data_IF_342713972510
#
_entry.id   IF_342713972510
#
_cell.length_a   1.000
_cell.length_b   1.000
_cell.length_c   1.000
_cell.angle_alpha   90.00
_cell.angle_beta   90.00
_cell.angle_gamma   90.00
#
_symmetry.space_group_name_H-M   'P 1'
#
loop_
_entity.id
_entity.type
_entity.pdbx_description
1 polymer ?
#
# COMPACT_ATOMS: atom_id res chain seq x y z
N UNK A 1 -10.60 26.82 12.04
CA UNK A 1 -10.92 25.63 11.85
C UNK A 1 -9.84 24.64 10.80
N UNK A 2 -8.81 25.45 9.76
CA UNK A 2 -8.34 25.46 9.24
C UNK A 2 -6.89 25.34 9.98
N UNK A 3 -6.73 26.08 10.82
CA UNK A 3 -5.51 26.14 11.77
C UNK A 3 -5.39 24.89 12.71
N UNK A 4 -6.36 24.24 12.97
CA UNK A 4 -6.31 22.28 13.83
C UNK A 4 -6.08 22.11 13.20
N UNK A 5 -6.32 21.96 11.42
CA UNK A 5 -5.27 20.97 10.86
C UNK A 5 -4.38 21.10 10.36
N UNK A 6 -3.51 22.13 10.31
CA UNK A 6 -2.08 22.96 9.89
C UNK A 6 -1.54 21.87 11.32
N UNK A 7 -1.85 22.30 12.59
CA UNK A 7 -0.84 22.18 13.85
C UNK A 7 -1.06 20.48 13.88
N UNK A 8 -1.84 19.89 13.73
CA UNK A 8 -1.50 17.95 13.18
C UNK A 8 -0.61 18.02 11.97
N UNK A 9 -0.74 18.79 11.40
CA UNK A 9 0.69 18.32 10.16
C UNK A 9 1.32 18.96 10.66
N UNK A 10 1.60 19.73 11.15
CA UNK A 10 3.54 20.17 11.60
C UNK A 10 4.17 19.53 12.72
N UNK A 11 2.80 18.54 13.42
CA UNK A 11 3.34 17.66 14.46
C UNK A 11 5.27 16.84 13.50
N UNK A 12 5.70 17.04 14.21
CA UNK A 12 7.11 16.11 14.06
C UNK A 12 7.04 14.63 14.03
N UNK A 13 7.55 13.85 12.71
CA UNK A 13 7.26 12.56 12.88
C UNK A 13 8.75 12.21 12.61
N UNK A 14 9.13 12.07 14.15
CA UNK A 14 11.17 12.26 14.36
C UNK A 14 11.23 10.66 14.28
N UNK A 15 11.43 10.31 15.31
CA UNK A 15 12.35 9.01 15.21
C UNK A 15 11.86 7.44 14.65
N UNK A 16 10.82 7.52 14.11
CA UNK A 16 9.59 6.74 13.52
C UNK A 16 10.36 6.67 11.99
N UNK A 17 10.68 7.61 11.40
CA UNK A 17 10.94 7.52 10.01
C UNK A 17 12.53 7.10 10.00
N UNK A 18 13.04 6.85 10.81
CA UNK A 18 14.35 6.28 11.14
C UNK A 18 14.58 4.73 10.83
N UNK A 19 13.22 3.95 10.53
CA UNK A 19 13.57 2.15 11.02
C UNK A 19 13.90 1.99 9.80
N UNK A 20 14.90 1.31 10.05
CA UNK A 20 15.29 0.77 8.38
C UNK A 20 14.48 -0.57 7.85
N UNK A 21 13.44 -0.85 8.45
CA UNK A 21 12.26 -1.51 7.72
C UNK A 21 10.99 -1.41 7.72
N UNK A 22 10.60 -1.40 6.50
CA UNK A 22 9.47 -0.97 6.14
C UNK A 22 8.24 -1.66 5.30
N UNK A 23 7.35 -0.91 5.38
CA UNK A 23 6.00 -2.44 5.31
C UNK A 23 5.36 -1.26 4.10
N UNK A 24 5.35 -1.56 3.09
CA UNK A 24 4.53 -0.88 1.70
C UNK A 24 3.23 -1.65 1.62
N UNK A 25 2.01 -0.72 2.00
CA UNK A 25 0.75 -1.21 1.49
C UNK A 25 0.11 -0.84 0.32
N UNK A 26 -0.40 -1.27 -0.38
CA UNK A 26 -0.78 -1.02 -1.77
C UNK A 26 -2.12 -1.76 -2.00
N UNK A 27 -3.11 -0.48 -2.25
CA UNK A 27 -4.54 -1.00 -2.70
C UNK A 27 -4.54 -0.59 -3.84
N UNK A 28 -5.18 -2.06 -5.00
CA UNK A 28 -4.72 -2.11 -6.23
C UNK A 28 -6.14 -2.61 -6.37
N UNK A 29 -6.52 -2.58 -7.70
CA UNK A 29 -7.66 -3.19 -8.39
C UNK A 29 -7.03 -4.31 -8.56
N UNK A 30 -8.06 -5.33 -8.84
CA UNK A 30 -7.94 -6.30 -8.92
C UNK A 30 -7.08 -6.78 -10.56
N UNK A 31 -7.89 -6.37 -11.47
CA UNK A 31 -7.10 -6.45 -12.85
C UNK A 31 -6.13 -5.95 -13.02
N UNK A 32 -5.41 -5.31 -11.68
CA UNK A 32 -3.78 -4.64 -11.91
C UNK A 32 -2.91 -5.37 -11.27
N UNK A 33 -3.32 -6.34 -10.33
CA UNK A 33 -2.25 -7.27 -9.53
C UNK A 33 -1.53 -7.97 -9.98
N UNK A 34 -1.67 -8.60 -10.71
CA UNK A 34 -0.77 -9.32 -11.51
C UNK A 34 0.45 -7.97 -12.22
N UNK A 35 0.37 -7.56 -12.66
CA UNK A 35 0.68 -6.20 -13.74
C UNK A 35 1.85 -6.17 -12.10
N UNK A 36 1.59 -5.43 -10.84
CA UNK A 36 1.80 -5.03 -9.95
C UNK A 36 2.91 -6.01 -8.72
N UNK A 37 2.43 -7.72 -9.07
CA UNK A 37 3.24 -8.43 -8.47
C UNK A 37 4.69 -8.60 -9.37
N UNK A 38 4.68 -8.65 -10.70
CA UNK A 38 5.27 -9.33 -11.96
C UNK A 38 6.58 -7.79 -11.52
N UNK A 39 5.74 -6.49 -11.73
CA UNK A 39 6.74 -5.32 -11.65
C UNK A 39 7.80 -5.31 -10.02
N UNK A 40 6.77 -5.74 -8.99
CA UNK A 40 7.41 -5.93 -7.70
C UNK A 40 8.87 -7.05 -7.45
N UNK A 41 8.40 -7.66 -8.28
CA UNK A 41 8.83 -9.07 -8.31
C UNK A 41 10.85 -8.50 -9.09
N UNK A 42 10.10 -8.09 -9.91
CA UNK A 42 11.56 -7.82 -10.68
C UNK A 42 12.71 -6.84 -9.93
N UNK A 43 11.69 -5.98 -9.17
CA UNK A 43 13.05 -5.25 -8.31
C UNK A 43 13.42 -6.06 -7.15
N UNK A 44 13.27 -7.34 -7.04
CA UNK A 44 13.84 -8.33 -6.01
C UNK A 44 12.60 -8.45 -4.88
N UNK A 45 11.62 -7.74 -4.75
CA UNK A 45 10.53 -8.43 -4.14
C UNK A 45 9.76 -9.35 -4.06
N UNK A 46 9.83 -10.26 -3.47
CA UNK A 46 9.60 -12.05 -3.13
C UNK A 46 8.54 -11.97 -2.39
N UNK A 47 8.28 -12.01 -0.97
CA UNK A 47 7.53 -12.07 -0.64
C UNK A 47 6.52 -11.09 -0.29
N UNK A 48 5.25 -11.31 -0.21
CA UNK A 48 3.76 -11.07 -0.82
C UNK A 48 2.88 -11.48 0.19
N UNK A 49 1.85 -10.37 0.78
CA UNK A 49 0.78 -10.95 1.71
C UNK A 49 -0.37 -10.15 0.98
N UNK A 50 -1.05 -11.19 0.44
CA UNK A 50 -2.19 -10.15 -0.36
C UNK A 50 -3.85 -10.86 -0.09
N UNK A 51 -4.16 -9.82 0.38
CA UNK A 51 -5.50 -9.79 0.77
C UNK A 51 -6.79 -8.81 0.21
N UNK A 52 -7.84 -9.84 -0.26
CA UNK A 52 -9.06 -9.29 -0.88
C UNK A 52 -9.68 -8.29 -0.11
N UNK A 53 -9.76 -7.18 -0.47
CA UNK A 53 -10.58 -6.23 1.00
C UNK A 53 -11.50 -5.50 -0.54
N UNK A 54 -12.57 -4.86 0.32
CA UNK A 54 -13.36 -4.25 -0.16
C UNK A 54 -13.19 -2.50 -0.08
N UNK A 55 -13.34 -1.47 -1.00
CA UNK A 55 -12.98 -0.33 -1.39
C UNK A 55 -14.83 0.18 -0.99
N UNK A 56 -14.77 1.22 -0.69
CA UNK A 56 -15.92 1.95 -0.56
C UNK A 56 -15.42 3.30 -1.27
N UNK A 57 -16.38 3.66 -2.11
CA UNK A 57 -16.02 4.96 -2.53
C UNK A 57 -16.92 5.73 -3.44
N UNK A 58 -17.47 6.74 -4.05
CA UNK A 58 -18.08 7.51 -4.53
C UNK A 58 -17.49 7.44 -6.06
N UNK A 59 -18.48 6.66 -6.53
CA UNK A 59 -18.08 6.70 -8.15
C UNK A 59 -19.14 7.90 -8.61
N UNK A 60 -18.20 8.47 -9.15
CA UNK A 60 -18.66 10.07 -9.59
C UNK A 60 -18.25 9.63 -11.20
N UNK A 61 -19.73 9.74 -11.64
CA UNK A 61 -20.06 9.43 -13.11
C UNK A 61 -21.04 7.89 -13.22
N UNK A 62 -21.20 7.56 -12.23
CA UNK A 62 -22.28 6.12 -12.49
C UNK A 62 -23.73 6.66 -12.52
N UNK A 63 -23.81 8.18 -12.23
CA UNK A 63 -25.12 8.58 -12.70
C UNK A 63 -26.19 8.56 -11.78
N UNK A 64 -25.71 7.74 -10.64
CA UNK A 64 -27.15 7.05 -10.05
C UNK A 64 -27.08 7.77 -9.04
N UNK A 65 -28.62 8.48 -9.10
CA UNK A 65 -28.82 9.33 -8.23
C UNK A 65 -30.14 8.69 -8.09
N UNK A 66 -30.27 8.88 -6.48
CA UNK A 66 -31.44 7.95 -6.30
C UNK A 66 -32.31 8.89 -5.17
N UNK A 67 -33.18 9.29 -5.72
CA UNK A 67 -34.38 10.26 -5.58
C UNK A 67 -33.77 11.83 -5.36
N UNK A 68 -32.71 11.70 -6.15
CA UNK A 68 -31.72 13.06 -6.37
C UNK A 68 -31.25 13.29 -5.33
N UNK A 69 -30.88 11.90 -4.52
CA UNK A 69 -29.69 11.91 -3.64
C UNK A 69 -29.07 11.24 -4.34
N UNK A 70 -27.01 11.50 -4.00
CA UNK A 70 -26.17 10.40 -4.88
C UNK A 70 -25.75 9.38 -3.49
N UNK A 71 -26.56 8.55 -3.71
CA UNK A 71 -26.60 7.21 -3.49
C UNK A 71 -25.22 6.09 -3.87
N UNK A 72 -23.98 6.68 -3.47
CA UNK A 72 -22.54 6.46 -4.25
C UNK A 72 -22.09 5.69 -3.32
N UNK A 73 -22.35 5.30 -2.51
CA UNK A 73 -20.95 4.02 -1.65
C UNK A 73 -21.47 3.04 -2.44
N UNK A 74 -20.63 2.67 -3.54
CA UNK A 74 -20.15 1.32 -3.97
C UNK A 74 -19.46 0.41 -3.43
N UNK A 75 -19.59 -0.57 -3.13
CA UNK A 75 -18.47 -1.36 -2.62
C UNK A 75 -17.43 -2.14 -3.82
N UNK A 76 -16.23 -1.96 -3.45
CA UNK A 76 -15.85 -2.52 -4.77
C UNK A 76 -14.18 -3.43 -4.35
N UNK A 77 -14.38 -4.44 -5.42
CA UNK A 77 -13.14 -5.47 -5.31
C UNK A 77 -12.28 -4.79 -5.53
N UNK A 78 -11.43 -5.04 -4.22
CA UNK A 78 -9.99 -4.23 -4.26
C UNK A 78 -8.96 -5.48 -3.66
N UNK A 79 -7.78 -5.25 -4.33
CA UNK A 79 -6.29 -6.21 -3.27
C UNK A 79 -5.76 -5.82 -2.73
N UNK A 80 -5.38 -5.79 -1.28
CA UNK A 80 -4.47 -5.03 -0.63
C UNK A 80 -3.04 -6.32 -0.36
N UNK A 81 -2.11 -5.50 -1.23
CA UNK A 81 -0.45 -5.85 -1.15
C UNK A 81 0.23 -4.91 -0.20
N UNK A 82 0.92 -6.69 0.36
CA UNK A 82 1.69 -5.62 1.26
C UNK A 82 3.31 -6.77 1.56
N UNK A 83 4.29 -5.84 1.29
CA UNK A 83 5.28 -5.95 1.58
C UNK A 83 5.89 -5.72 2.79
N UNK A 84 7.12 -6.08 2.94
CA UNK A 84 8.18 -5.74 4.22
C UNK A 84 9.75 -5.73 3.54
N UNK A 85 9.89 -4.74 3.86
CA UNK A 85 11.29 -4.54 3.03
C UNK A 85 12.82 -4.01 3.84
N UNK A 86 13.35 -3.80 3.55
CA UNK A 86 14.69 -3.52 4.28
C UNK A 86 16.12 -3.08 3.50
N UNK A 87 16.10 -3.50 2.54
CA UNK A 87 17.47 -2.63 1.72
C UNK A 87 16.49 -2.42 0.40
N UNK A 88 16.05 -3.09 -0.14
CA UNK A 88 14.79 -2.37 -1.16
C UNK A 88 14.78 -1.03 -0.77
N UNK A 89 15.34 0.29 -1.23
CA UNK A 89 14.43 1.44 -0.86
C UNK A 89 12.96 1.82 -1.24
N UNK A 90 12.52 2.13 0.25
CA UNK A 90 11.11 2.21 -0.44
C UNK A 90 10.33 2.92 -1.03
N UNK A 91 11.28 4.34 -1.93
CA UNK A 91 11.32 4.95 -3.13
C UNK A 91 11.41 4.02 -4.18
N UNK A 92 12.06 3.22 -4.42
CA UNK A 92 12.23 2.52 -5.07
C UNK A 92 10.66 1.63 -6.01
N UNK A 93 10.01 1.34 -4.32
CA UNK A 93 8.68 0.11 -4.65
C UNK A 93 7.78 1.18 -4.98
N UNK A 94 7.69 2.32 -4.27
CA UNK A 94 6.47 3.49 -4.48
C UNK A 94 6.83 3.95 -6.05
N UNK A 95 8.15 4.02 -6.75
CA UNK A 95 8.19 4.29 -8.30
C UNK A 95 7.92 3.04 -8.81
N UNK A 96 7.93 2.15 -8.75
CA UNK A 96 7.40 0.89 -9.48
C UNK A 96 6.32 0.62 -9.00
N UNK A 97 5.77 0.76 -8.14
CA UNK A 97 4.45 0.40 -8.44
C UNK A 97 3.56 1.42 -9.09
N UNK A 98 4.00 2.45 -8.51
CA UNK A 98 3.08 4.18 -9.22
C UNK A 98 3.36 3.64 -10.98
N UNK A 99 4.37 3.46 -11.34
CA UNK A 99 4.75 2.91 -13.26
C UNK A 99 3.64 2.02 -13.35
N UNK A 100 3.44 0.94 -12.77
CA UNK A 100 2.93 -0.56 -13.38
C UNK A 100 1.41 0.10 -13.42
N UNK A 101 0.94 0.85 -11.98
CA UNK A 101 -0.72 1.35 -12.08
C UNK A 101 -0.97 2.35 -12.37
N UNK A 102 -0.33 3.30 -12.64
CA UNK A 102 -1.23 4.47 -13.06
C UNK A 102 -1.90 4.78 -14.80
N UNK A 103 -2.81 4.89 -14.52
CA UNK A 103 -3.50 5.57 -15.40
C UNK A 103 -4.09 6.68 -15.57
N UNK A 104 -4.09 7.17 -14.78
CA UNK A 104 -4.36 9.05 -14.72
C UNK A 104 -6.28 8.70 -14.36
N UNK A 105 -6.66 7.89 -13.99
CA UNK A 105 -8.41 7.62 -13.71
C UNK A 105 -8.11 7.45 -12.57
N UNK A 106 -9.47 8.14 -11.42
CA UNK A 106 -9.96 7.48 -10.37
C UNK A 106 -9.79 5.80 -9.86
N UNK A 107 -9.18 5.52 -9.31
CA UNK A 107 -9.13 4.07 -8.53
C UNK A 107 -7.70 3.60 -9.03
N UNK A 108 -6.73 3.92 -9.19
CA UNK A 108 -5.36 3.79 -9.95
C UNK A 108 -5.10 3.35 -8.18
N UNK A 109 -5.04 3.52 -6.91
CA UNK A 109 -5.11 2.87 -6.04
C UNK A 109 -4.28 4.24 -5.14
N UNK A 110 -3.81 3.19 -3.74
CA UNK A 110 -3.33 4.27 -2.79
C UNK A 110 -1.85 3.55 -2.79
N UNK A 111 -0.53 3.97 -2.15
CA UNK A 111 0.11 3.41 -1.53
C UNK A 111 0.73 4.07 -0.19
N UNK A 112 0.69 2.68 1.09
CA UNK A 112 0.68 3.19 2.44
C UNK A 112 2.07 2.83 2.60
N UNK A 113 2.89 3.87 3.29
CA UNK A 113 3.94 3.16 3.98
C UNK A 113 4.13 3.22 5.57
N UNK A 114 4.98 2.28 6.28
CA UNK A 114 4.80 1.91 7.58
C UNK A 114 5.88 1.55 8.15
N UNK A 115 6.48 2.21 9.47
CA UNK A 115 7.82 1.42 9.83
C UNK A 115 7.71 0.23 10.55
N UNK A 116 7.99 -0.75 10.12
CA UNK A 116 8.04 -2.08 10.88
C UNK A 116 9.39 -2.17 12.02
N UNK A 117 8.98 -1.51 13.32
CA UNK A 117 9.98 -1.84 14.28
C UNK A 117 10.84 -3.59 14.61
N UNK A 118 10.18 -4.86 14.35
CA UNK A 118 11.03 -5.55 14.35
C UNK A 118 9.86 -6.82 13.72
N UNK A 119 10.68 -8.06 13.10
CA UNK A 119 10.30 -8.87 12.11
C UNK A 119 11.12 -10.38 12.83
N UNK A 120 10.00 -11.21 13.07
CA UNK A 120 10.72 -12.06 13.48
C UNK A 120 10.17 -13.34 12.50
N UNK A 121 11.33 -14.39 11.93
CA UNK A 121 10.84 -15.86 11.39
C UNK A 121 10.44 -16.49 12.11
N UNK A 122 9.03 -17.39 12.44
CA UNK A 122 8.67 -18.20 13.00
C UNK A 122 9.53 -19.26 13.29
N UNK A 123 9.81 -19.75 12.40
CA UNK A 123 10.49 -21.12 11.97
C UNK A 123 11.50 -21.46 12.79
N UNK A 124 12.63 -20.13 12.09
CA UNK A 124 14.12 -19.77 13.18
C UNK A 124 14.37 -19.39 14.04
N UNK A 125 13.14 -18.14 14.13
CA UNK A 125 13.60 -17.53 14.94
C UNK A 125 14.48 -16.41 14.70
N UNK A 126 15.10 -16.20 13.29
CA UNK A 126 15.75 -15.33 13.27
C UNK A 126 15.21 -13.66 13.33
N UNK A 127 15.30 -12.70 13.31
CA UNK A 127 14.90 -11.28 13.20
C UNK A 127 15.40 -10.71 12.21
N UNK A 128 14.74 -9.16 11.86
CA UNK A 128 14.64 -7.95 11.15
C UNK A 128 15.41 -8.60 9.75
N UNK A 129 16.37 -7.93 9.03
CA UNK A 129 17.27 -8.48 8.18
C UNK A 129 17.00 -9.47 7.10
N UNK A 130 17.38 -10.35 8.70
CA UNK A 130 17.63 -12.45 8.27
C UNK A 130 16.29 -12.63 8.26
N UNK A 131 15.23 -12.36 9.17
CA UNK A 131 14.12 -12.83 8.98
C UNK A 131 13.21 -12.49 7.64
N UNK A 132 13.81 -11.63 6.98
CA UNK A 132 13.08 -11.44 5.33
C UNK A 132 13.46 -11.80 4.05
N UNK A 133 14.55 -12.68 4.33
CA UNK A 133 15.39 -13.48 3.53
C UNK A 133 14.77 -14.90 3.67
N UNK A 134 13.67 -15.00 2.48
CA UNK A 134 12.89 -16.27 2.58
C UNK A 134 14.16 -17.52 1.34
N UNK A 135 15.36 -18.04 1.64
CA UNK A 135 16.12 -18.56 1.40
C UNK A 135 15.47 -19.80 1.66
N UNK A 136 14.91 -20.70 0.61
CA UNK A 136 14.81 -22.03 0.55
C UNK A 136 15.87 -23.03 0.20
#
# INVERSE_FOLDING_TARGET
MAAAVKVVQEAPLPAALDSKMHKVSIIVQLAKFEALKKALNNIGVTGMTVTQVMGCGLQKGSGEKYRGAEVDATLLPKVKVEVVVSKIPVEKIIDTATKALYTGHIGDGKIFVYNVAKVVKVRTGEQDYNALQDVE
#
